data_IF_571589419349
#
_entry.id   IF_571589419349
#
_cell.length_a   1.000
_cell.length_b   1.000
_cell.length_c   1.000
_cell.angle_alpha   90.00
_cell.angle_beta   90.00
_cell.angle_gamma   90.00
#
_symmetry.space_group_name_H-M   'P 1'
#
loop_
_entity.id
_entity.type
_entity.pdbx_description
1 polymer ?
#
# COMPACT_ATOMS: atom_id res chain seq x y z
N UNK A 1 7.37 -18.05 -14.64
CA UNK A 1 5.86 -17.46 -14.08
C UNK A 1 5.31 -18.39 -13.89
N UNK A 2 4.66 -18.92 -12.68
CA UNK A 2 3.90 -19.79 -12.30
C UNK A 2 1.90 -19.41 -12.21
N UNK A 3 0.86 -20.32 -12.61
CA UNK A 3 0.34 -19.89 -12.54
C UNK A 3 -0.96 -18.75 -11.08
N UNK A 4 -0.04 -19.12 -10.14
CA UNK A 4 0.48 -18.48 -8.48
C UNK A 4 0.72 -16.92 -8.70
N UNK A 5 2.02 -16.50 -9.50
CA UNK A 5 2.59 -15.35 -9.29
C UNK A 5 1.71 -14.11 -10.12
N UNK A 6 1.13 -14.88 -11.20
CA UNK A 6 0.34 -14.13 -12.10
C UNK A 6 -0.65 -13.43 -11.42
N UNK A 7 -1.57 -14.59 -10.38
CA UNK A 7 -2.56 -14.13 -9.79
C UNK A 7 -2.49 -12.90 -9.06
N UNK A 8 -1.13 -13.55 -8.33
CA UNK A 8 -0.84 -12.48 -7.05
C UNK A 8 -0.53 -10.94 -7.45
N UNK A 9 -0.09 -10.77 -8.71
CA UNK A 9 0.86 -9.45 -9.42
C UNK A 9 -0.97 -8.71 -9.57
N UNK A 10 -1.65 -9.21 -10.19
CA UNK A 10 -2.89 -8.71 -10.48
C UNK A 10 -3.73 -8.59 -8.95
N UNK A 11 -3.67 -9.34 -8.41
CA UNK A 11 -4.45 -8.77 -7.18
C UNK A 11 -3.38 -7.83 -6.20
N UNK A 12 -2.01 -7.82 -6.03
CA UNK A 12 -1.37 -6.75 -5.41
C UNK A 12 -1.83 -5.16 -5.63
N UNK A 13 -1.49 -5.27 -7.29
CA UNK A 13 -2.34 -4.18 -8.28
C UNK A 13 -3.52 -3.39 -7.96
N UNK A 14 -4.27 -4.67 -7.82
CA UNK A 14 -5.72 -4.28 -7.68
C UNK A 14 -6.10 -3.41 -5.84
N UNK A 15 -5.49 -4.38 -5.48
CA UNK A 15 -5.55 -4.33 -3.46
C UNK A 15 -5.03 -2.70 -3.30
N UNK A 16 -4.20 -2.65 -4.01
CA UNK A 16 -3.22 -1.43 -3.88
C UNK A 16 -3.69 -0.09 -4.56
N UNK A 17 -4.28 0.17 -5.64
CA UNK A 17 -5.04 0.83 -6.54
C UNK A 17 -5.77 1.42 -5.35
N UNK A 18 -6.84 0.44 -5.11
CA UNK A 18 -8.16 0.61 -3.90
C UNK A 18 -7.61 1.07 -2.47
N UNK A 19 -7.03 0.67 -2.24
CA UNK A 19 -6.17 1.78 -0.75
C UNK A 19 -5.44 2.69 -1.54
N UNK A 20 -5.03 2.97 -3.00
CA UNK A 20 -4.64 4.19 -3.07
C UNK A 20 -5.97 5.01 -2.89
N UNK A 21 -6.93 4.72 -3.79
CA UNK A 21 -8.14 5.75 -3.78
C UNK A 21 -8.83 5.85 -2.30
N UNK A 22 -8.87 5.10 -1.49
CA UNK A 22 -9.42 5.23 -0.58
C UNK A 22 -8.63 5.55 0.33
N UNK A 23 -7.36 6.19 0.52
CA UNK A 23 -6.17 7.23 1.09
C UNK A 23 -6.96 8.72 0.50
N UNK A 24 -7.11 8.68 -0.80
CA UNK A 24 -7.36 9.95 -1.37
C UNK A 24 -8.66 10.31 -1.07
N UNK A 25 -9.43 9.59 -1.21
CA UNK A 25 -10.97 9.75 -0.45
C UNK A 25 -10.81 10.60 1.05
N UNK A 26 -10.24 9.80 1.83
CA UNK A 26 -10.15 10.28 3.16
C UNK A 26 -8.98 10.95 3.16
N UNK A 27 -8.09 11.13 2.70
CA UNK A 27 -6.97 12.43 3.06
C UNK A 27 -6.74 13.08 1.81
N UNK A 28 -7.42 14.39 1.78
CA UNK A 28 -6.79 15.49 0.51
C UNK A 28 -5.65 15.51 0.38
N UNK A 29 -4.74 15.79 1.40
CA UNK A 29 -3.44 15.78 1.48
C UNK A 29 -2.49 14.73 0.56
N UNK A 30 -2.73 13.38 0.47
CA UNK A 30 -2.65 12.41 -0.34
C UNK A 30 -2.30 12.66 -1.79
N UNK A 31 -1.46 12.17 -2.27
CA UNK A 31 -1.57 12.30 -3.85
C UNK A 31 -1.08 10.94 -4.63
N UNK A 32 -0.63 9.77 -4.31
CA UNK A 32 -0.55 8.51 -4.88
C UNK A 32 0.62 7.42 -3.73
N UNK A 33 0.42 6.77 -4.02
CA UNK A 33 1.46 5.28 -3.40
C UNK A 33 2.55 4.59 -4.70
N UNK A 34 2.89 4.35 -4.50
CA UNK A 34 4.02 3.19 -5.21
C UNK A 34 4.41 2.26 -4.03
N UNK A 35 4.56 0.74 -5.10
CA UNK A 35 4.63 -0.38 -4.18
C UNK A 35 5.95 -1.23 -5.09
N UNK A 36 6.67 -1.61 -4.16
CA UNK A 36 7.80 -2.40 -4.66
C UNK A 36 7.65 -3.43 -4.20
N UNK A 37 7.35 -5.05 -5.05
CA UNK A 37 7.00 -6.16 -4.50
C UNK A 37 8.06 -6.79 -5.46
N UNK A 38 8.76 -8.32 -4.64
CA UNK A 38 9.22 -9.25 -5.43
C UNK A 38 8.44 -10.45 -5.20
N UNK A 39 7.60 -10.75 -6.23
CA UNK A 39 6.90 -12.04 -6.64
C UNK A 39 7.68 -13.17 -6.17
N UNK A 40 8.76 -13.09 -6.05
CA UNK A 40 9.59 -14.80 -5.84
C UNK A 40 9.81 -14.49 -4.25
N UNK A 41 9.95 -13.02 -3.25
CA UNK A 41 9.76 -12.92 -2.12
C UNK A 41 9.08 -12.36 -1.23
N UNK A 42 7.72 -12.32 -1.81
CA UNK A 42 6.55 -12.26 -1.26
C UNK A 42 6.11 -12.95 -0.13
N UNK A 43 5.76 -12.55 1.37
CA UNK A 43 5.33 -10.96 1.71
C UNK A 43 6.75 -10.16 2.16
N UNK A 44 7.75 -10.89 2.50
CA UNK A 44 8.68 -10.07 3.01
C UNK A 44 9.58 -8.58 2.54
N UNK A 45 9.77 -9.06 0.44
CA UNK A 45 9.99 -7.78 -0.11
C UNK A 45 8.80 -6.84 -0.41
N UNK A 46 7.72 -6.22 -0.05
CA UNK A 46 7.06 -5.60 -0.39
C UNK A 46 7.41 -4.08 0.48
N UNK A 47 7.06 -3.05 -0.59
CA UNK A 47 7.48 -2.32 0.29
C UNK A 47 6.60 -1.19 -0.21
N UNK A 48 5.77 -0.13 0.68
CA UNK A 48 4.93 0.92 -0.13
C UNK A 48 5.55 2.42 0.66
N UNK A 49 5.54 2.80 -0.40
CA UNK A 49 5.37 4.50 -0.49
C UNK A 49 4.37 5.48 -0.97
N UNK A 50 3.99 5.79 0.20
CA UNK A 50 2.95 7.00 -0.29
C UNK A 50 3.50 8.84 -0.34
N UNK A 51 3.50 9.19 -1.13
CA UNK A 51 3.63 10.58 -1.41
C UNK A 51 2.01 11.20 -1.05
N UNK A 52 2.85 12.73 -0.47
CA UNK A 52 1.38 13.52 -0.46
C UNK A 52 1.94 15.08 -0.23
N UNK A 53 1.17 15.78 -0.52
CA UNK A 53 1.27 17.45 -1.04
C UNK A 53 1.61 18.08 0.50
N UNK A 54 1.07 17.85 1.27
CA UNK A 54 1.43 18.45 2.71
C UNK A 54 1.61 17.38 3.79
N UNK A 55 2.94 17.97 4.65
CA UNK A 55 3.02 17.72 5.62
C UNK A 55 3.64 18.28 6.73
N UNK A 56 3.12 18.35 8.33
CA UNK A 56 2.82 16.65 8.63
C UNK A 56 1.07 16.34 8.71
N UNK A 57 0.45 15.30 8.30
CA UNK A 57 -0.06 14.59 7.78
C UNK A 57 -0.57 14.45 9.59
N UNK A 58 -1.60 14.02 10.20
CA UNK A 58 -2.16 13.54 11.41
C UNK A 58 -1.82 12.70 11.80
N UNK A 59 -1.61 12.28 12.78
CA UNK A 59 -1.70 10.28 12.89
C UNK A 59 -2.89 9.92 12.68
N UNK A 60 -3.54 10.10 13.24
CA UNK A 60 -5.02 9.16 12.50
C UNK A 60 -4.92 8.88 11.04
N UNK A 61 -4.64 10.11 10.20
CA UNK A 61 -4.48 10.04 8.69
C UNK A 61 -3.52 8.55 8.24
N UNK A 62 -2.43 9.00 9.19
CA UNK A 62 -1.17 7.59 8.79
C UNK A 62 -1.59 6.36 9.17
N UNK A 63 -2.02 6.24 10.32
CA UNK A 63 -2.79 4.94 10.99
C UNK A 63 -3.83 4.46 9.81
N UNK A 64 -4.71 5.53 9.28
CA UNK A 64 -5.90 4.74 8.24
C UNK A 64 -5.66 4.62 7.43
N UNK A 65 -4.47 5.52 6.62
CA UNK A 65 -3.91 4.87 5.34
C UNK A 65 -3.15 3.53 5.48
N UNK A 66 -2.56 3.19 6.66
CA UNK A 66 -1.47 2.04 6.90
C UNK A 66 -3.00 0.87 6.87
N UNK A 67 -3.93 1.23 7.55
CA UNK A 67 -4.71 -0.09 7.86
C UNK A 67 -5.38 -0.48 6.47
N UNK A 68 -5.69 0.53 5.78
CA UNK A 68 -6.62 0.33 4.84
C UNK A 68 -5.36 -0.69 3.76
N UNK A 69 -4.18 -0.49 3.82
CA UNK A 69 -3.36 -1.34 2.88
C UNK A 69 -3.03 -2.30 3.22
N UNK A 70 -2.99 -2.41 4.85
CA UNK A 70 -3.04 -3.91 4.96
C UNK A 70 -4.07 -4.50 5.02
N UNK A 71 -5.38 -4.18 5.51
CA UNK A 71 -6.69 -4.36 4.92
C UNK A 71 -6.45 -5.21 3.77
N UNK A 72 -6.18 -4.49 2.96
CA UNK A 72 -6.64 -5.01 1.32
C UNK A 72 -5.91 -5.78 1.06
N UNK A 73 -4.46 -5.48 1.35
CA UNK A 73 -3.28 -7.04 1.12
C UNK A 73 -3.57 -8.21 2.05
N UNK A 74 -4.13 -8.38 3.52
CA UNK A 74 -4.68 -9.24 3.71
C UNK A 74 -5.76 -9.85 2.98
N UNK A 75 -6.74 -9.39 2.51
CA UNK A 75 -7.53 -10.05 0.99
C UNK A 75 -7.16 -10.77 0.79
N UNK A 76 -5.74 -10.83 0.02
CA UNK A 76 -4.73 -11.61 -0.76
C UNK A 76 -3.69 -12.38 -0.49
N UNK A 77 -3.94 -12.61 1.34
CA UNK A 77 -2.91 -13.78 1.96
C UNK A 77 -1.57 -12.77 2.03
N UNK A 78 -1.79 -11.30 2.10
CA UNK A 78 -0.37 -11.03 2.26
C UNK A 78 -0.16 -9.77 3.36
N UNK A 79 0.61 -10.31 3.89
CA UNK A 79 0.53 -10.33 5.36
C UNK A 79 2.61 -8.67 5.31
N UNK A 80 1.81 -7.29 5.86
CA UNK A 80 2.89 -6.94 5.83
C UNK A 80 2.85 -5.98 6.90
N UNK A 81 4.43 -5.66 7.78
CA UNK A 81 4.46 -5.18 8.46
C UNK A 81 3.78 -3.20 8.38
N UNK A 82 3.15 -2.12 8.92
CA UNK A 82 3.12 -1.27 9.02
C UNK A 82 4.67 -0.07 8.45
N UNK A 83 5.59 -0.56 9.32
CA UNK A 83 6.94 -0.32 8.63
C UNK A 83 8.17 -0.63 7.52
N UNK A 84 6.69 -0.98 6.61
CA UNK A 84 7.58 -1.40 5.37
C UNK A 84 6.85 -0.18 4.61
N UNK A 85 5.66 0.59 5.16
CA UNK A 85 4.96 2.04 4.46
C UNK A 85 6.08 3.24 4.89
N UNK A 86 6.48 3.91 3.99
CA UNK A 86 7.09 4.75 3.83
C UNK A 86 6.10 6.51 3.71
N UNK A 87 6.03 7.36 4.52
CA UNK A 87 5.42 8.69 4.18
C UNK A 87 6.24 9.77 3.92
N UNK A 88 6.57 9.82 2.29
CA UNK A 88 7.09 11.17 1.95
C UNK A 88 6.58 12.12 1.36
N UNK A 89 7.01 13.35 1.48
CA UNK A 89 6.45 14.49 0.52
C UNK A 89 6.97 14.26 -0.68
N UNK A 90 6.44 15.10 -1.76
CA UNK A 90 6.65 15.17 -3.17
C UNK A 90 7.65 16.35 -3.37
#
# INVERSE_FOLDING_TARGET
>A
MTKTEKRLDKAIRVALTHACEQAKETVSEFLWLTHTADLKKLPQSLKIKCFFNTLPINENQKQLIVNLIIDELNTIDITINAKAISFLKE
#
